data_IF_533468760870
#
_entry.id   IF_533468760870
#
_cell.length_a   1.000
_cell.length_b   1.000
_cell.length_c   1.000
_cell.angle_alpha   90.00
_cell.angle_beta   90.00
_cell.angle_gamma   90.00
#
_symmetry.space_group_name_H-M   'P 1'
#
loop_
_entity.id
_entity.type
_entity.pdbx_description
1 polymer ?
#
# COMPACT_ATOMS: atom_id res chain seq x y z
N UNK A 1 -29.53 -46.15 9.10
CA UNK A 1 -28.11 -45.27 9.10
C UNK A 1 -28.11 -44.56 8.49
N UNK A 2 -27.95 -43.15 8.70
CA UNK A 2 -27.04 -42.00 8.15
C UNK A 2 -27.07 -41.64 6.50
N UNK A 3 -28.22 -40.92 5.97
CA UNK A 3 -27.84 -40.35 4.46
C UNK A 3 -27.29 -38.59 5.42
N UNK A 4 -26.77 -38.53 5.97
CA UNK A 4 -26.14 -37.09 6.75
C UNK A 4 -25.34 -36.95 6.41
N UNK A 5 -24.21 -37.54 5.58
CA UNK A 5 -23.04 -37.19 5.36
C UNK A 5 -22.62 -36.58 3.82
N UNK A 6 -23.50 -36.59 2.93
CA UNK A 6 -23.31 -36.40 1.72
C UNK A 6 -23.38 -35.43 1.13
N UNK A 7 -23.85 -33.85 1.89
CA UNK A 7 -23.67 -32.42 1.53
C UNK A 7 -22.88 -31.44 1.79
N UNK A 8 -21.44 -31.97 1.58
CA UNK A 8 -20.81 -31.14 1.26
C UNK A 8 -21.03 -31.01 0.26
N UNK A 9 -21.14 -30.02 -0.38
CA UNK A 9 -21.35 -29.23 -1.84
C UNK A 9 -19.62 -28.40 -1.62
N UNK A 10 -19.04 -28.77 -2.58
CA UNK A 10 -17.80 -28.33 -2.74
C UNK A 10 -18.42 -26.35 -2.69
N UNK A 11 -18.48 -25.37 -1.97
CA UNK A 11 -19.17 -24.12 -2.04
C UNK A 11 -17.78 -23.92 -3.28
N UNK A 12 -18.83 -23.36 -4.65
CA UNK A 12 -18.13 -22.76 -5.75
C UNK A 12 -17.07 -21.74 -4.92
N UNK A 13 -16.22 -21.65 -5.53
CA UNK A 13 -15.08 -20.84 -5.49
C UNK A 13 -15.67 -19.59 -5.73
N UNK A 14 -15.75 -18.62 -4.72
CA UNK A 14 -16.30 -16.99 -4.34
C UNK A 14 -15.79 -15.87 -5.50
N UNK A 15 -16.35 -15.06 -6.39
CA UNK A 15 -16.13 -14.36 -7.13
C UNK A 15 -16.10 -13.38 -6.44
N UNK A 16 -15.06 -12.59 -6.78
CA UNK A 16 -15.03 -10.83 -5.85
C UNK A 16 -14.50 -9.66 -6.98
N UNK A 17 -15.17 -9.02 -6.88
CA UNK A 17 -14.95 -7.58 -7.89
C UNK A 17 -14.73 -6.75 -7.08
N UNK A 18 -13.36 -6.30 -7.15
CA UNK A 18 -12.45 -5.01 -6.70
C UNK A 18 -12.78 -3.79 -7.59
N UNK A 19 -13.37 -2.63 -7.87
CA UNK A 19 -13.53 -2.16 -8.50
C UNK A 19 -12.48 -0.90 -8.24
N UNK A 20 -11.16 -0.04 -8.56
CA UNK A 20 -10.04 0.87 -8.42
C UNK A 20 -9.94 1.87 -9.54
N UNK A 21 -10.66 2.84 -9.36
CA UNK A 21 -9.61 4.01 -9.52
C UNK A 21 -8.41 4.82 -9.28
N UNK A 22 -7.74 5.44 -10.13
CA UNK A 22 -6.18 5.46 -10.26
C UNK A 22 -6.02 7.03 -9.83
N UNK A 23 -6.14 7.48 -8.94
CA UNK A 23 -5.85 8.73 -8.12
C UNK A 23 -4.63 9.22 -7.68
N UNK A 24 -4.18 7.98 -6.80
CA UNK A 24 -2.86 8.86 -6.43
C UNK A 24 -1.87 7.69 -6.91
N UNK A 25 -1.76 8.03 -8.44
CA UNK A 25 -1.02 7.39 -9.27
C UNK A 25 -0.64 5.36 -8.93
N UNK A 26 0.32 5.66 -8.26
CA UNK A 26 0.32 3.96 -7.84
C UNK A 26 0.01 3.25 -6.64
N UNK A 27 -0.49 4.19 -5.49
CA UNK A 27 -1.15 4.03 -4.41
C UNK A 27 -2.20 3.38 -4.69
N UNK A 28 -3.27 3.67 -5.24
CA UNK A 28 -4.68 2.89 -5.09
C UNK A 28 -4.29 1.34 -5.76
N UNK A 29 -3.65 1.48 -7.12
CA UNK A 29 -3.71 -0.04 -7.89
C UNK A 29 -2.81 -0.64 -7.15
N UNK A 30 -1.92 -0.51 -6.39
CA UNK A 30 -0.86 -1.07 -5.69
C UNK A 30 -1.58 -1.87 -4.29
N UNK A 31 -2.04 -1.32 -4.30
CA UNK A 31 -2.83 -1.97 -2.62
C UNK A 31 -4.27 -2.60 -3.70
N UNK A 32 -4.75 -2.56 -4.65
CA UNK A 32 -6.01 -3.16 -4.92
C UNK A 32 -5.15 -4.44 -5.55
N UNK A 33 -4.10 -4.14 -6.45
CA UNK A 33 -3.43 -5.57 -6.69
C UNK A 33 -2.85 -6.18 -5.79
N UNK A 34 -2.13 -6.07 -5.02
CA UNK A 34 -1.51 -7.19 -3.19
C UNK A 34 -2.71 -7.74 -3.34
N UNK A 35 -3.84 -7.02 -2.72
CA UNK A 35 -5.00 -7.08 -2.28
C UNK A 35 -5.78 -8.52 -3.38
N UNK A 36 -5.83 -8.50 -4.39
CA UNK A 36 -6.56 -9.26 -5.77
C UNK A 36 -5.59 -10.46 -5.42
N UNK A 37 -3.98 -10.60 -5.76
CA UNK A 37 -3.09 -11.26 -5.60
C UNK A 37 -2.85 -12.58 -4.56
N UNK A 38 -3.42 -11.51 -3.06
CA UNK A 38 -3.57 -12.53 -1.88
C UNK A 38 -4.75 -13.31 -2.21
N UNK A 39 -5.73 -12.44 -2.53
CA UNK A 39 -7.26 -13.22 -2.11
C UNK A 39 -7.27 -14.39 -3.02
N UNK A 40 -6.78 -14.43 -4.24
CA UNK A 40 -6.49 -15.76 -5.42
C UNK A 40 -4.93 -16.36 -4.57
N UNK A 41 -3.97 -15.71 -4.02
CA UNK A 41 -3.20 -17.38 -3.92
C UNK A 41 -3.45 -17.79 -2.43
N UNK A 42 -3.69 -17.40 -1.38
CA UNK A 42 -4.14 -17.74 -0.15
C UNK A 42 -5.77 -18.09 0.11
N UNK A 43 -6.54 -17.46 -0.58
CA UNK A 43 -7.97 -17.71 -0.25
C UNK A 43 -8.19 -18.45 -1.33
N UNK A 44 -8.03 -18.80 -2.32
CA UNK A 44 -8.44 -19.24 -3.16
C UNK A 44 -9.62 -18.81 -4.30
N UNK A 45 -9.82 -17.51 -4.05
CA UNK A 45 -10.95 -16.57 -4.26
C UNK A 45 -10.86 -16.58 -5.91
N UNK A 46 -11.75 -16.35 -6.77
CA UNK A 46 -11.92 -15.80 -8.46
C UNK A 46 -11.75 -14.15 -7.80
N UNK A 47 -10.76 -13.92 -8.71
CA UNK A 47 -10.85 -12.29 -8.37
C UNK A 47 -10.99 -11.22 -9.45
N UNK A 48 -12.35 -11.11 -10.10
CA UNK A 48 -11.86 -9.44 -11.22
C UNK A 48 -10.99 -8.47 -10.99
N UNK A 49 -10.32 -7.91 -10.80
CA UNK A 49 -9.93 -6.86 -10.38
C UNK A 49 -10.15 -5.76 -12.06
N UNK A 50 -11.07 -4.64 -11.71
CA UNK A 50 -11.75 -3.82 -12.59
C UNK A 50 -10.85 -2.35 -12.50
N UNK A 51 -9.64 -1.56 -13.80
CA UNK A 51 -8.81 -0.77 -13.19
C UNK A 51 -9.21 0.44 -14.86
N UNK A 52 -9.26 1.69 -14.18
CA UNK A 52 -9.56 2.42 -15.02
C UNK A 52 -7.89 3.33 -16.17
N UNK A 53 -6.99 2.84 -15.36
CA UNK A 53 -5.68 3.06 -15.99
C UNK A 53 -4.70 1.97 -16.00
N UNK A 54 -4.59 1.40 -17.12
CA UNK A 54 -3.74 0.50 -17.22
C UNK A 54 -2.09 1.10 -17.24
N UNK A 55 -2.18 2.12 -17.85
CA UNK A 55 -0.47 2.34 -18.07
C UNK A 55 -0.02 2.53 -16.89
N UNK A 56 -0.54 3.00 -15.49
CA UNK A 56 -0.24 3.63 -14.26
C UNK A 56 0.35 1.92 -13.50
N UNK A 57 -0.72 0.95 -13.72
CA UNK A 57 -0.34 -0.66 -13.59
C UNK A 57 0.39 -1.41 -14.27
N UNK A 58 0.86 -0.70 -15.64
CA UNK A 58 2.19 -1.68 -15.89
C UNK A 58 3.32 -1.09 -15.38
N UNK A 59 3.25 -0.01 -14.81
CA UNK A 59 5.07 0.48 -13.94
C UNK A 59 4.85 -0.33 -12.64
N UNK A 60 3.93 -1.03 -11.94
CA UNK A 60 3.90 -1.72 -10.95
C UNK A 60 4.12 -3.52 -11.01
N UNK A 61 3.81 -3.30 -12.24
CA UNK A 61 3.31 -5.21 -12.83
C UNK A 61 3.59 -4.88 -14.40
N UNK A 62 4.72 -5.48 -14.56
CA UNK A 62 5.34 -5.42 -16.17
C UNK A 62 4.17 -6.24 -16.94
N UNK A 63 3.43 -7.13 -16.20
CA UNK A 63 2.72 -7.89 -17.46
C UNK A 63 1.91 -7.93 -17.73
N UNK A 64 1.18 -6.04 -17.23
CA UNK A 64 0.41 -5.93 -17.45
C UNK A 64 0.34 -5.33 -19.24
N UNK A 65 -0.53 -5.50 -19.68
CA UNK A 65 -0.65 -4.47 -21.30
C UNK A 65 -2.13 -3.99 -21.37
N UNK A 66 -1.50 -2.72 -21.65
CA UNK A 66 -2.45 -1.23 -21.09
C UNK A 66 -3.43 -1.43 -22.60
N UNK A 67 -3.42 -2.34 -23.65
CA UNK A 67 -3.76 -2.41 -24.45
C UNK A 67 -5.11 -3.35 -24.39
N UNK A 68 -5.13 -4.14 -23.74
CA UNK A 68 -5.81 -5.18 -23.73
C UNK A 68 -7.05 -4.84 -23.01
N UNK A 69 -8.34 -4.93 -23.11
CA UNK A 69 -9.50 -4.80 -22.22
C UNK A 69 -9.67 -5.84 -21.13
N UNK A 70 -9.10 -7.14 -21.58
CA UNK A 70 -9.05 -8.36 -20.41
C UNK A 70 -7.81 -9.17 -20.57
N UNK A 71 -7.17 -9.17 -19.80
CA UNK A 71 -6.01 -10.01 -19.29
C UNK A 71 -6.47 -11.03 -18.17
N UNK A 72 -5.65 -12.23 -17.91
CA UNK A 72 -5.64 -12.59 -16.21
C UNK A 72 -4.06 -12.86 -16.27
N UNK A 73 -3.58 -12.36 -15.46
CA UNK A 73 -2.32 -11.93 -15.00
C UNK A 73 -1.72 -12.40 -13.49
N UNK A 74 -1.17 -13.67 -13.06
CA UNK A 74 -0.69 -14.51 -11.57
C UNK A 74 -2.19 -14.66 -10.83
N UNK A 75 -2.78 -15.22 -11.83
CA UNK A 75 -4.24 -15.77 -11.68
C UNK A 75 -5.46 -14.71 -11.56
N UNK A 76 -5.49 -13.64 -11.32
CA UNK A 76 -6.41 -12.50 -11.22
C UNK A 76 -6.81 -11.88 -12.79
N UNK A 77 -7.87 -11.76 -13.20
CA UNK A 77 -9.11 -11.09 -14.39
C UNK A 77 -8.66 -10.07 -14.04
N UNK A 78 -7.76 -8.93 -14.60
CA UNK A 78 -7.45 -7.62 -14.91
C UNK A 78 -8.81 -7.04 -16.07
N UNK A 79 -9.49 -6.68 -15.79
CA UNK A 79 -10.31 -6.12 -17.08
C UNK A 79 -10.62 -3.87 -16.84
N UNK A 80 -10.06 -3.80 -17.69
CA UNK A 80 -9.89 -2.30 -18.11
C UNK A 80 -11.67 -1.63 -18.35
N UNK A 81 -11.68 -0.76 -17.36
CA UNK A 81 -12.79 0.07 -16.75
C UNK A 81 -12.29 1.34 -16.84
N UNK A 82 -12.55 1.86 -18.54
CA UNK A 82 -12.34 3.34 -18.85
C UNK A 82 -13.65 4.37 -17.75
N UNK A 83 -13.21 5.39 -17.09
CA UNK A 83 -13.32 6.44 -16.95
C UNK A 83 -14.44 7.60 -17.57
N UNK A 84 -14.60 7.27 -18.75
CA UNK A 84 -16.01 7.49 -19.70
C UNK A 84 -16.75 6.83 -19.39
N UNK A 85 -17.86 7.68 -19.90
CA UNK A 85 -19.25 6.98 -19.89
C UNK A 85 -19.61 6.15 -20.76
N UNK A 86 -19.43 4.82 -20.37
CA UNK A 86 -19.64 3.63 -21.07
C UNK A 86 -21.25 3.33 -21.24
N UNK A 87 -21.51 3.00 -22.11
CA UNK A 87 -23.11 2.72 -22.15
C UNK A 87 -23.15 1.76 -21.22
N UNK A 88 -24.88 2.43 -20.61
CA UNK A 88 -25.71 1.89 -19.55
C UNK A 88 -25.68 0.69 -19.57
N UNK A 89 -25.83 0.13 -20.52
CA UNK A 89 -26.47 -1.13 -21.38
C UNK A 89 -25.16 -2.93 -21.11
N UNK A 90 -23.40 -1.94 -21.18
CA UNK A 90 -22.90 -2.61 -20.62
C UNK A 90 -22.61 -3.35 -19.31
N UNK A 91 -23.13 -1.97 -18.36
CA UNK A 91 -23.09 -2.46 -16.56
C UNK A 91 -24.23 -3.07 -16.67
N UNK A 92 -25.22 -2.89 -16.51
CA UNK A 92 -26.40 -4.02 -16.72
C UNK A 92 -26.48 -5.30 -17.58
N UNK A 93 -25.64 -5.86 -18.08
CA UNK A 93 -24.96 -7.00 -18.80
C UNK A 93 -24.03 -7.72 -18.23
N UNK A 94 -22.82 -7.05 -17.61
CA UNK A 94 -22.00 -7.14 -16.91
C UNK A 94 -22.92 -7.65 -15.29
N UNK A 95 -22.30 -9.54 -15.01
CA UNK A 95 -22.32 -9.86 -13.93
C UNK A 95 -21.99 -9.86 -12.21
N UNK A 96 -22.86 -9.51 -11.71
CA UNK A 96 -22.16 -9.02 -10.46
C UNK A 96 -21.52 -10.36 -9.87
N UNK A 97 -20.64 -10.12 -8.78
CA UNK A 97 -19.91 -11.22 -8.10
C UNK A 97 -20.77 -11.30 -6.80
N UNK A 98 -19.81 -12.53 -5.95
CA UNK A 98 -20.78 -13.08 -4.78
C UNK A 98 -20.51 -11.48 -3.41
N UNK A 99 -18.88 -10.55 -4.01
CA UNK A 99 -18.50 -9.27 -3.12
C UNK A 99 -18.56 -8.91 -4.08
N UNK A 100 -18.37 -6.96 -4.17
CA UNK A 100 -17.97 -6.48 -4.58
C UNK A 100 -17.52 -5.32 -3.87
N UNK A 101 -16.40 -5.09 -4.22
CA UNK A 101 -15.54 -4.07 -3.39
C UNK A 101 -15.26 -2.27 -4.33
N UNK A 102 -15.71 -1.57 -3.65
CA UNK A 102 -15.16 0.10 -4.21
C UNK A 102 -14.43 0.43 -3.50
N UNK A 103 -13.18 0.23 -3.76
CA UNK A 103 -11.99 0.42 -3.22
C UNK A 103 -11.41 1.77 -3.49
N UNK A 104 -10.79 2.45 -2.28
CA UNK A 104 -9.69 3.91 -2.19
C UNK A 104 -10.75 5.12 -2.34
N UNK A 105 -11.99 5.54 -2.19
CA UNK A 105 -12.64 6.45 -2.76
C UNK A 105 -13.39 6.12 -3.98
N UNK A 106 -13.11 5.15 -4.83
CA UNK A 106 -14.10 4.60 -6.31
C UNK A 106 -15.51 4.69 -5.88
N UNK A 107 -15.86 5.19 -7.13
CA UNK A 107 -17.21 5.26 -7.22
C UNK A 107 -17.44 4.26 -8.47
N UNK A 108 -18.49 3.09 -8.29
CA UNK A 108 -18.51 2.01 -9.04
C UNK A 108 -20.13 2.85 -9.72
N UNK A 109 -20.14 2.47 -11.44
CA UNK A 109 -21.43 2.99 -11.77
C UNK A 109 -22.55 2.49 -11.47
N UNK A 110 -23.78 3.87 -11.65
CA UNK A 110 -24.91 3.52 -11.23
C UNK A 110 -26.00 2.30 -12.02
N UNK A 111 -25.68 2.39 -12.96
CA UNK A 111 -26.25 1.33 -13.86
C UNK A 111 -25.63 -0.28 -13.22
N UNK A 112 -24.15 -0.32 -12.74
CA UNK A 112 -23.77 -1.48 -11.83
C UNK A 112 -24.29 -1.88 -10.53
N UNK A 113 -24.53 -0.63 -9.86
CA UNK A 113 -25.16 -0.89 -8.52
C UNK A 113 -26.59 -1.05 -8.61
N UNK A 114 -27.34 -1.05 -9.83
CA UNK A 114 -28.89 -1.68 -10.10
C UNK A 114 -28.92 -2.62 -10.65
N UNK A 115 -27.35 -3.23 -11.38
CA UNK A 115 -27.47 -4.66 -11.39
C UNK A 115 -27.28 -5.21 -9.99
N UNK A 116 -26.38 -5.11 -9.71
CA UNK A 116 -26.49 -5.66 -7.98
C UNK A 116 -27.42 -6.15 -7.14
N UNK A 117 -28.16 -5.07 -7.36
CA UNK A 117 -29.63 -5.19 -6.67
C UNK A 117 -30.68 -6.34 -6.89
N UNK A 118 -30.82 -6.13 -8.44
CA UNK A 118 -31.35 -7.30 -8.94
C UNK A 118 -30.56 -8.73 -8.84
N UNK A 119 -29.85 -8.92 -8.55
CA UNK A 119 -29.10 -10.37 -8.39
C UNK A 119 -30.07 -10.80 -7.02
N UNK A 120 -30.20 -12.25 -7.06
CA UNK A 120 -30.55 -13.09 -5.74
C UNK A 120 -29.52 -14.30 -5.52
N UNK A 121 -28.60 -14.07 -4.27
CA UNK A 121 -28.97 -13.38 -3.55
C UNK A 121 -28.20 -12.24 -3.99
N UNK A 122 -28.25 -10.99 -3.60
CA UNK A 122 -27.60 -9.53 -3.78
C UNK A 122 -26.39 -9.86 -3.48
N UNK A 123 -24.57 -9.77 -3.94
CA UNK A 123 -23.57 -9.15 -3.63
C UNK A 123 -23.33 -8.68 -2.24
N UNK A 124 -22.32 -9.13 -1.52
CA UNK A 124 -21.96 -8.14 -0.40
C UNK A 124 -21.19 -6.59 -0.83
N UNK A 125 -21.85 -5.89 -0.62
CA UNK A 125 -21.33 -4.30 -1.21
C UNK A 125 -20.29 -3.86 -0.06
N UNK A 126 -18.90 -3.84 -0.24
CA UNK A 126 -17.84 -2.91 0.86
C UNK A 126 -17.32 -1.85 0.35
N UNK A 127 -17.12 -0.74 0.93
CA UNK A 127 -16.30 0.12 0.81
C UNK A 127 -14.86 0.42 1.18
N UNK A 128 -13.64 -0.18 0.72
CA UNK A 128 -12.42 -0.30 1.34
C UNK A 128 -11.72 1.15 1.38
N UNK A 129 -12.16 1.53 2.46
CA UNK A 129 -11.41 2.87 2.96
C UNK A 129 -10.10 3.09 2.78
N UNK A 130 -9.55 4.29 2.75
CA UNK A 130 -7.78 4.69 2.72
C UNK A 130 -7.31 4.19 4.14
N UNK A 131 -6.25 3.73 4.33
CA UNK A 131 -5.76 3.91 5.36
C UNK A 131 -5.78 4.42 6.57
N UNK A 132 -6.25 4.49 7.91
CA UNK A 132 -6.34 5.93 8.77
C UNK A 132 -5.98 5.04 9.99
N UNK A 133 -5.26 6.11 10.86
CA UNK A 133 -4.79 6.14 12.35
C UNK A 133 -5.62 6.93 13.07
N UNK A 134 -6.67 7.23 12.70
CA UNK A 134 -7.59 8.29 13.56
C UNK A 134 -9.29 7.01 14.06
N UNK A 135 -9.01 7.98 15.28
CA UNK A 135 -9.97 6.81 16.34
C UNK A 135 -11.26 6.57 16.26
N UNK A 136 -11.58 7.97 15.46
CA UNK A 136 -13.25 7.09 14.76
C UNK A 136 -13.81 6.62 13.68
N UNK A 137 -12.34 6.39 12.67
CA UNK A 137 -12.43 4.56 12.17
C UNK A 137 -12.72 3.52 12.92
N UNK A 138 -12.35 3.48 13.93
CA UNK A 138 -12.62 2.20 15.02
C UNK A 138 -14.29 2.30 14.85
N UNK A 139 -15.12 3.13 14.94
CA UNK A 139 -16.06 3.28 15.64
C UNK A 139 -17.05 2.97 14.46
N UNK A 140 -16.37 3.73 12.94
CA UNK A 140 -17.14 3.18 11.94
C UNK A 140 -16.69 2.02 10.89
N UNK A 141 -15.82 1.44 11.23
CA UNK A 141 -14.93 -0.39 10.37
C UNK A 141 -16.25 -1.21 10.67
N UNK A 142 -16.69 -1.78 9.57
CA UNK A 142 -17.96 -2.70 9.58
C UNK A 142 -19.38 -2.21 9.81
N UNK A 143 -19.52 -0.98 9.72
CA UNK A 143 -20.48 -0.07 10.23
C UNK A 143 -21.26 -0.59 8.59
N UNK A 144 -22.89 -0.40 8.37
CA UNK A 144 -23.45 -0.27 7.12
C UNK A 144 -23.85 0.97 6.84
N UNK A 145 -23.37 1.20 5.65
CA UNK A 145 -24.62 2.87 4.99
C UNK A 145 -25.87 2.39 3.87
N UNK A 146 -26.92 2.61 3.94
CA UNK A 146 -27.99 2.15 3.21
C UNK A 146 -27.73 2.89 2.48
N UNK A 147 -28.18 2.01 0.88
CA UNK A 147 -28.19 2.92 0.11
C UNK A 147 -29.56 3.13 -0.87
N UNK A 148 -30.16 3.56 -0.61
CA UNK A 148 -31.99 3.74 -0.96
C UNK A 148 -31.80 3.56 -2.35
N UNK A 149 -31.43 4.18 -2.84
CA UNK A 149 -31.85 4.23 -4.25
C UNK A 149 -31.93 2.93 -5.05
N UNK A 150 -31.16 1.73 -4.33
CA UNK A 150 -30.97 0.30 -4.97
C UNK A 150 -31.23 -0.41 -3.91
N UNK A 151 -31.73 -0.25 -2.69
CA UNK A 151 -32.28 -0.60 -1.58
C UNK A 151 -31.50 -1.91 -1.02
N UNK A 152 -29.85 -1.42 -1.07
CA UNK A 152 -28.30 -2.40 -0.72
C UNK A 152 -27.88 -1.63 0.26
N UNK A 153 -27.50 -2.46 1.19
CA UNK A 153 -26.80 -2.11 2.35
C UNK A 153 -24.83 -1.96 1.94
N UNK A 154 -24.30 -0.75 2.08
CA UNK A 154 -22.74 -0.39 1.48
C UNK A 154 -22.02 -0.85 2.89
N UNK A 155 -21.01 -1.21 3.36
CA UNK A 155 -20.50 -1.96 4.61
C UNK A 155 -18.66 -1.22 4.27
N UNK A 156 -18.75 -0.52 5.18
CA UNK A 156 -16.79 0.26 5.39
C UNK A 156 -16.16 -0.55 5.95
N UNK A 157 -15.10 -0.85 5.20
CA UNK A 157 -13.62 -1.75 5.37
C UNK A 157 -12.37 -0.49 5.30
N UNK A 158 -11.92 -0.58 6.99
CA UNK A 158 -11.11 0.59 6.98
C UNK A 158 -10.12 -0.40 7.35
N UNK A 159 -8.41 -0.33 6.18
CA UNK A 159 -7.41 -0.69 7.13
C UNK A 159 -7.45 0.30 8.08
N UNK A 160 -6.23 -0.17 9.09
CA UNK A 160 -5.61 0.55 10.08
C UNK A 160 -4.26 -0.37 11.00
N UNK A 161 -4.30 0.07 12.05
CA UNK A 161 -2.88 -0.22 12.55
C UNK A 161 -3.30 -1.30 14.38
N UNK A 162 -4.82 -1.37 14.38
CA UNK A 162 -5.50 -1.91 15.17
C UNK A 162 -6.16 -3.07 15.80
N UNK A 163 -6.44 -3.98 16.02
CA UNK A 163 -7.45 -4.73 16.22
C UNK A 163 -9.43 -4.18 16.10
N UNK A 164 -9.02 -2.99 16.39
CA UNK A 164 -10.76 -2.75 15.82
C UNK A 164 -10.61 -2.57 14.39
N UNK A 165 -9.86 -2.27 13.53
CA UNK A 165 -10.46 -1.74 11.98
C UNK A 165 -9.59 -3.32 11.16
N UNK A 166 -9.43 -3.11 10.13
CA UNK A 166 -9.40 -4.45 9.22
C UNK A 166 -7.53 -4.83 8.93
N UNK A 167 -6.60 -4.61 9.65
CA UNK A 167 -5.59 -4.23 9.96
C UNK A 167 -4.63 -4.12 8.35
N UNK A 168 -3.80 -4.61 8.06
CA UNK A 168 -2.81 -4.32 7.09
C UNK A 168 -2.21 -5.29 5.91
N UNK A 169 -2.42 -4.96 4.71
CA UNK A 169 -2.14 -5.92 3.63
C UNK A 169 -0.85 -7.00 4.00
N UNK A 170 -0.58 -7.85 4.02
CA UNK A 170 0.25 -9.16 4.80
C UNK A 170 0.63 -10.13 3.87
N UNK A 171 1.07 -10.42 3.04
CA UNK A 171 1.35 -11.77 2.16
C UNK A 171 1.70 -12.96 3.79
N UNK A 172 1.36 -13.91 3.36
CA UNK A 172 1.77 -15.15 4.30
C UNK A 172 3.25 -15.50 4.11
N UNK A 173 4.21 -15.30 3.38
CA UNK A 173 5.07 -15.50 2.83
C UNK A 173 6.36 -14.20 3.02
N UNK A 174 5.55 -13.15 3.10
CA UNK A 174 6.67 -11.72 2.97
C UNK A 174 7.64 -11.91 3.38
N UNK A 175 7.11 -11.90 5.18
CA UNK A 175 8.34 -11.44 6.41
C UNK A 175 9.33 -12.94 5.98
N UNK A 176 8.95 -14.14 5.59
CA UNK A 176 10.15 -15.29 5.34
C UNK A 176 10.86 -14.65 4.44
N UNK A 177 10.43 -14.37 3.33
CA UNK A 177 11.03 -14.00 1.82
C UNK A 177 12.10 -12.89 2.14
N UNK A 178 11.59 -11.60 3.14
CA UNK A 178 12.24 -10.96 3.31
C UNK A 178 13.77 -10.99 4.41
N UNK A 179 13.34 -11.68 5.60
CA UNK A 179 14.42 -12.58 6.28
C UNK A 179 15.20 -13.65 5.68
N UNK A 180 15.12 -14.41 4.84
CA UNK A 180 15.50 -14.97 3.78
C UNK A 180 16.65 -14.43 2.62
N UNK A 181 16.38 -12.96 2.26
CA UNK A 181 16.71 -12.42 1.67
C UNK A 181 17.92 -11.59 2.47
N UNK A 182 17.72 -10.75 3.58
CA UNK A 182 18.83 -9.93 4.37
C UNK A 182 19.78 -10.99 5.27
N UNK A 183 19.40 -11.90 5.22
CA UNK A 183 20.19 -13.53 6.01
C UNK A 183 21.38 -13.80 4.89
N UNK A 184 20.99 -13.91 3.43
CA UNK A 184 21.49 -14.27 2.54
C UNK A 184 22.79 -12.96 1.86
N UNK A 185 23.97 -12.73 2.13
CA UNK A 185 24.59 -11.27 1.86
C UNK A 185 24.91 -11.46 0.22
N UNK A 186 25.02 -12.31 0.00
CA UNK A 186 25.35 -13.24 -1.78
C UNK A 186 23.87 -12.81 -2.49
N UNK A 187 22.59 -12.80 -1.82
CA UNK A 187 21.49 -12.17 -2.27
C UNK A 187 21.32 -10.96 -2.63
N UNK A 188 21.55 -10.40 -1.21
CA UNK A 188 21.68 -8.86 -1.08
C UNK A 188 22.93 -8.13 -2.04
N UNK A 189 24.07 -8.88 -2.35
CA UNK A 189 24.84 -8.31 -2.92
C UNK A 189 24.61 -8.21 -4.60
N UNK A 190 23.50 -9.29 -4.84
CA UNK A 190 23.26 -9.54 -6.46
C UNK A 190 21.90 -8.85 -6.72
N UNK A 191 21.22 -8.19 -5.25
CA UNK A 191 20.24 -7.16 -5.65
C UNK A 191 20.69 -5.86 -5.88
N UNK A 192 22.16 -5.51 -4.70
CA UNK A 192 22.51 -4.32 -5.36
C UNK A 192 23.28 -4.07 -6.90
N UNK A 193 23.69 -5.10 -7.25
CA UNK A 193 24.42 -5.27 -8.79
C UNK A 193 23.24 -5.16 -9.42
N UNK A 194 22.52 -5.49 -9.70
CA UNK A 194 20.86 -5.71 -10.46
C UNK A 194 20.80 -3.53 -10.36
N UNK A 195 20.65 -2.92 -9.22
CA UNK A 195 20.57 -1.95 -8.92
C UNK A 195 21.74 -0.94 -9.27
N UNK A 196 22.66 -1.53 -10.26
CA UNK A 196 24.39 -0.96 -10.33
C UNK A 196 25.01 -0.62 -9.59
N UNK A 197 24.73 -1.00 -8.47
CA UNK A 197 25.88 -0.39 -7.33
C UNK A 197 26.48 -1.66 -6.51
N UNK A 198 27.25 -0.87 -6.02
CA UNK A 198 28.13 -1.80 -4.42
C UNK A 198 27.70 -1.34 -3.18
N UNK A 199 26.83 -1.97 -2.65
CA UNK A 199 26.02 -1.84 -1.44
C UNK A 199 27.30 -1.46 -0.35
N UNK A 200 27.87 -2.36 -0.42
CA UNK A 200 29.00 -2.54 0.33
C UNK A 200 29.66 -1.34 0.59
N UNK A 201 29.93 -0.34 -0.52
CA UNK A 201 30.93 1.04 -0.21
C UNK A 201 30.29 1.97 0.58
N UNK A 202 29.20 1.73 1.24
CA UNK A 202 27.88 2.85 1.81
C UNK A 202 27.93 2.53 2.99
N UNK A 203 27.85 3.17 4.38
CA UNK A 203 27.83 3.10 5.41
C UNK A 203 26.30 3.63 5.72
N UNK A 204 25.65 4.21 5.01
CA UNK A 204 23.90 4.62 5.13
C UNK A 204 23.84 4.65 3.32
N UNK A 205 22.57 3.77 3.68
CA UNK A 205 21.91 3.25 2.25
C UNK A 205 20.27 3.62 2.24
N UNK A 206 19.70 4.50 1.72
CA UNK A 206 18.51 5.18 1.71
C UNK A 206 17.61 5.12 0.54
N UNK A 207 16.43 4.45 0.45
CA UNK A 207 15.37 4.41 -0.35
C UNK A 207 14.55 5.95 -0.20
N UNK A 208 14.59 6.69 -1.47
CA UNK A 208 13.96 7.44 -1.52
C UNK A 208 13.21 7.94 -2.23
N UNK A 209 11.67 7.09 -2.08
CA UNK A 209 10.44 7.45 -2.75
C UNK A 209 9.58 8.50 -1.91
N UNK A 210 9.63 9.94 -2.41
CA UNK A 210 8.73 10.89 -2.21
C UNK A 210 7.88 11.62 -2.67
N UNK A 211 7.24 12.48 -2.63
CA UNK A 211 7.00 13.47 -3.26
C UNK A 211 7.98 14.89 -3.20
N UNK A 212 7.46 16.17 -4.01
CA UNK A 212 8.98 16.69 -3.91
C UNK A 212 8.34 17.77 -2.47
N UNK A 213 9.79 18.12 -2.34
CA UNK A 213 10.42 18.54 -0.82
C UNK A 213 10.96 20.12 -1.40
N UNK A 214 10.15 21.23 -0.47
CA UNK A 214 10.88 22.82 -0.73
C UNK A 214 12.28 22.75 -0.29
N UNK A 215 12.71 22.05 1.02
CA UNK A 215 13.99 22.25 1.76
C UNK A 215 14.59 20.90 1.57
N UNK A 216 14.69 20.19 0.59
CA UNK A 216 15.31 18.82 -0.22
C UNK A 216 16.64 19.45 0.46
N UNK A 217 17.47 20.19 0.04
CA UNK A 217 18.55 20.65 -0.18
C UNK A 217 19.55 20.48 1.37
N UNK A 218 18.60 21.23 2.37
CA UNK A 218 18.85 21.27 3.30
C UNK A 218 18.94 19.94 4.20
N UNK A 219 18.60 18.68 4.03
CA UNK A 219 18.89 17.09 4.27
C UNK A 219 19.83 16.59 3.48
N UNK A 220 20.16 16.85 1.86
CA UNK A 220 21.22 16.24 0.85
C UNK A 220 22.39 17.34 1.50
N UNK A 221 22.51 18.50 2.16
CA UNK A 221 23.40 18.77 2.54
C UNK A 221 24.33 18.25 3.68
N UNK A 222 23.04 17.58 4.64
CA UNK A 222 23.55 16.83 5.76
C UNK A 222 24.59 15.53 5.28
N UNK A 223 23.89 15.03 4.29
CA UNK A 223 24.49 13.88 4.11
C UNK A 223 25.78 14.23 3.18
N UNK A 224 25.91 15.10 2.42
CA UNK A 224 27.35 15.40 1.77
C UNK A 224 28.37 15.50 2.50
N UNK A 225 27.75 16.03 3.71
CA UNK A 225 29.16 16.28 4.87
C UNK A 225 28.47 15.00 6.44
N UNK A 226 28.26 13.94 5.63
CA UNK A 226 28.19 12.94 6.44
C UNK A 226 29.27 12.17 7.25
N UNK A 227 29.77 11.50 7.70
CA UNK A 227 31.44 11.26 8.11
C UNK A 227 31.67 9.84 7.40
N UNK A 228 30.77 8.85 6.81
CA UNK A 228 30.78 7.90 5.60
C UNK A 228 30.37 8.37 4.34
N UNK A 229 30.26 7.26 3.68
CA UNK A 229 29.27 7.03 2.37
C UNK A 229 27.97 7.41 2.47
N UNK A 230 27.33 8.12 2.05
CA UNK A 230 25.61 7.98 2.03
C UNK A 230 25.49 7.51 0.25
N UNK A 231 24.60 6.33 0.27
CA UNK A 231 23.84 6.25 -1.00
C UNK A 231 22.13 6.77 -0.61
N UNK A 232 22.03 7.73 -1.45
CA UNK A 232 20.13 7.93 -2.22
C UNK A 232 19.92 7.37 -3.36
N UNK A 233 18.54 6.66 -3.48
CA UNK A 233 18.31 5.51 -4.44
C UNK A 233 17.06 6.37 -4.55
N UNK A 234 16.57 6.98 -5.66
CA UNK A 234 15.54 7.44 -6.05
C UNK A 234 14.61 6.91 -7.39
N UNK A 235 13.81 6.47 -7.18
CA UNK A 235 12.94 5.48 -8.09
C UNK A 235 12.60 6.73 -9.47
N UNK A 236 12.75 6.52 -10.25
CA UNK A 236 11.71 7.45 -11.31
C UNK A 236 10.38 8.03 -10.94
N UNK A 237 9.94 9.07 -10.72
CA UNK A 237 8.81 10.08 -10.10
C UNK A 237 8.90 11.49 -10.24
N UNK A 238 8.41 12.24 -9.19
CA UNK A 238 8.30 13.37 -9.15
C UNK A 238 9.53 14.06 -8.43
N UNK A 239 9.82 13.53 -7.48
CA UNK A 239 10.88 13.55 -6.85
C UNK A 239 12.24 13.74 -7.68
N UNK A 240 12.79 12.45 -8.69
CA UNK A 240 14.05 12.08 -9.59
C UNK A 240 13.65 13.45 -10.30
N UNK A 241 12.32 13.74 -11.00
CA UNK A 241 12.37 14.97 -11.73
C UNK A 241 12.59 16.25 -11.36
N UNK A 242 12.73 16.00 -10.05
CA UNK A 242 12.94 17.64 -9.43
C UNK A 242 14.54 18.20 -9.30
N UNK A 243 15.04 16.75 -8.84
CA UNK A 243 16.49 16.49 -8.22
C UNK A 243 17.16 16.39 -10.20
N UNK A 244 16.43 15.93 -11.23
CA UNK A 244 16.94 16.08 -12.11
C UNK A 244 17.22 18.00 -13.18
N UNK A 245 16.31 18.26 -12.42
CA UNK A 245 15.72 20.09 -12.88
C UNK A 245 17.02 20.31 -12.21
N UNK A 246 17.05 20.18 -10.91
CA UNK A 246 18.35 20.74 -9.93
C UNK A 246 19.69 20.58 -10.06
N UNK A 247 19.96 19.16 -10.53
CA UNK A 247 20.90 18.55 -11.14
C UNK A 247 21.65 17.73 -12.40
N UNK A 248 21.51 18.70 -13.32
CA UNK A 248 21.28 17.84 -14.84
C UNK A 248 22.13 17.22 -15.04
N UNK A 249 23.46 16.90 -14.32
CA UNK A 249 24.20 15.46 -14.57
C UNK A 249 23.55 14.61 -14.17
N UNK A 250 22.26 14.42 -13.49
CA UNK A 250 21.62 12.87 -13.56
C UNK A 250 21.19 12.46 -14.39
N UNK A 251 21.24 13.26 -15.93
CA UNK A 251 20.49 13.07 -17.11
C UNK A 251 21.66 12.51 -17.70
N UNK A 252 23.04 12.71 -17.41
CA UNK A 252 24.44 12.01 -18.65
C UNK A 252 24.98 11.11 -17.66
N UNK A 253 25.32 11.15 -16.44
CA UNK A 253 25.75 9.92 -15.40
C UNK A 253 24.90 8.57 -14.78
N UNK A 254 25.10 7.78 -14.75
CA UNK A 254 24.72 7.09 -13.84
C UNK A 254 24.63 7.06 -12.62
N UNK A 255 25.55 8.04 -11.42
CA UNK A 255 25.47 8.59 -10.18
C UNK A 255 25.96 9.96 -10.28
N UNK A 256 25.51 10.98 -9.63
CA UNK A 256 26.03 11.56 -8.96
C UNK A 256 26.25 11.55 -7.75
N UNK A 257 27.63 12.21 -7.92
CA UNK A 257 28.40 12.60 -6.46
C UNK A 257 28.62 13.55 -5.86
N UNK A 258 28.14 13.63 -4.67
CA UNK A 258 28.11 15.30 -4.03
C UNK A 258 28.61 14.99 -2.74
N UNK A 259 30.13 15.25 -2.80
CA UNK A 259 30.96 14.64 -1.06
C UNK A 259 31.10 13.56 -1.04
N UNK A 260 30.22 13.25 0.39
CA UNK A 260 29.93 11.85 0.85
C UNK A 260 28.83 10.97 0.56
N UNK A 261 27.47 12.17 -0.69
CA UNK A 261 26.40 11.68 -0.86
C UNK A 261 26.69 11.73 -1.90
N UNK A 262 25.81 10.31 -2.36
CA UNK A 262 26.05 9.41 -4.17
C UNK A 262 24.52 9.41 -4.27
N UNK A 263 23.98 9.82 -5.33
CA UNK A 263 22.64 9.84 -5.86
C UNK A 263 22.28 9.15 -6.75
N UNK A 264 21.71 8.12 -6.92
CA UNK A 264 21.12 7.59 -8.25
C UNK A 264 19.49 7.19 -8.38
N UNK A 265 19.31 7.87 -9.45
CA UNK A 265 18.06 7.40 -9.96
C UNK A 265 17.69 6.37 -10.79
N UNK A 266 16.93 5.39 -10.26
CA UNK A 266 16.43 4.21 -10.80
C UNK A 266 15.41 3.95 -11.04
N UNK A 267 15.33 2.93 -12.43
CA UNK A 267 14.03 2.59 -12.35
C UNK A 267 13.30 2.09 -11.69
N UNK A 268 11.45 2.90 -12.00
CA UNK A 268 10.22 2.11 -11.09
C UNK A 268 10.51 0.16 -11.17
N UNK A 269 10.86 -0.04 -9.79
CA UNK A 269 10.61 -1.60 -9.49
C UNK A 269 9.23 -1.87 -9.67
N UNK A 270 9.08 -3.50 -9.78
CA UNK A 270 8.00 -3.97 -9.11
C UNK A 270 7.80 -4.11 -8.05
N UNK A 271 6.64 -4.34 -7.31
CA UNK A 271 6.25 -4.65 -6.23
C UNK A 271 6.86 -5.64 -5.37
N UNK A 272 7.53 -7.27 -5.66
CA UNK A 272 8.35 -7.84 -5.28
C UNK A 272 9.74 -6.74 -5.04
N UNK A 273 10.82 -6.30 -5.65
CA UNK A 273 12.01 -6.09 -6.02
C UNK A 273 11.91 -4.71 -5.07
N UNK A 274 10.52 -4.04 -5.13
CA UNK A 274 10.24 -2.90 -4.01
C UNK A 274 10.77 -3.41 -2.63
N UNK A 275 9.66 -4.23 -2.22
CA UNK A 275 9.80 -5.06 -0.89
C UNK A 275 11.25 -5.26 -0.82
N UNK A 276 12.21 -5.88 -1.35
CA UNK A 276 13.74 -6.25 -1.37
C UNK A 276 14.46 -5.11 -1.19
N UNK A 277 14.07 -3.97 -1.81
CA UNK A 277 14.75 -2.56 -1.67
C UNK A 277 15.05 -1.71 -0.79
N UNK A 278 13.18 -1.82 0.35
CA UNK A 278 13.15 -1.53 1.89
C UNK A 278 13.83 -2.37 3.09
N UNK A 279 13.98 -3.56 2.36
CA UNK A 279 14.78 -4.33 3.30
C UNK A 279 16.29 -4.36 3.21
N UNK A 280 16.68 -3.86 1.95
CA UNK A 280 18.05 -3.78 1.69
C UNK A 280 18.21 -2.30 2.23
N UNK A 281 17.51 -1.36 2.48
CA UNK A 281 18.43 -0.16 2.89
C UNK A 281 18.33 0.03 4.06
N UNK A 282 18.87 1.40 5.06
CA UNK A 282 19.02 1.73 6.32
C UNK A 282 17.89 1.97 6.64
N UNK A 283 17.27 2.98 5.78
CA UNK A 283 16.04 4.09 5.95
C UNK A 283 16.03 4.58 4.61
N UNK A 284 14.02 4.51 5.07
CA UNK A 284 13.21 4.43 3.79
C UNK A 284 12.21 6.24 3.68
N UNK A 285 12.25 6.46 2.91
CA UNK A 285 11.42 7.57 2.46
C UNK A 285 10.29 6.88 1.98
N UNK A 286 8.87 7.53 2.49
CA UNK A 286 8.11 6.59 1.77
C UNK A 286 7.20 7.49 1.21
N UNK A 287 5.87 7.52 0.57
CA UNK A 287 4.98 7.85 0.54
C UNK A 287 3.33 7.11 0.18
N UNK A 288 2.71 7.86 -0.03
CA UNK A 288 1.20 7.26 0.00
C UNK A 288 0.92 5.92 0.75
N UNK A 289 0.20 5.17 0.71
CA UNK A 289 -0.34 3.75 1.06
C UNK A 289 -0.21 2.56 0.69
N UNK A 290 0.73 1.88 -0.29
CA UNK A 290 1.19 1.44 -0.35
C UNK A 290 2.48 1.43 0.24
N UNK A 291 3.49 2.02 0.08
CA UNK A 291 4.79 1.95 0.15
C UNK A 291 5.14 2.15 2.00
N UNK A 292 3.74 2.80 2.48
CA UNK A 292 4.00 3.24 3.65
C UNK A 292 3.73 1.27 4.52
N UNK A 293 2.78 1.01 4.52
CA UNK A 293 2.48 -0.94 4.68
C UNK A 293 4.10 -1.58 4.25
N UNK A 294 4.62 -1.44 2.79
CA UNK A 294 5.70 -2.16 3.26
C UNK A 294 6.60 -1.55 3.91
N UNK A 295 7.06 -0.35 4.06
CA UNK A 295 7.80 0.08 5.07
C UNK A 295 7.92 -0.41 6.78
N UNK A 296 6.71 -0.70 7.35
CA UNK A 296 6.64 -1.32 8.21
C UNK A 296 6.95 -3.08 8.23
N UNK A 297 6.38 -3.87 6.90
CA UNK A 297 6.84 -5.12 7.08
C UNK A 297 8.36 -5.20 6.61
N UNK A 298 9.48 -4.52 6.13
CA UNK A 298 10.65 -3.88 6.28
C UNK A 298 11.41 -4.37 7.34
N UNK A 299 10.52 -3.52 8.04
CA UNK A 299 11.22 -3.64 9.87
C UNK A 299 12.26 -2.73 9.96
N UNK A 300 12.35 -1.75 9.01
CA UNK A 300 13.68 -1.08 8.97
C UNK A 300 12.88 0.74 9.52
N UNK A 301 14.22 1.68 10.12
CA UNK A 301 13.34 2.93 9.85
C UNK A 301 13.04 3.74 8.57
N UNK A 302 12.06 3.86 8.78
CA UNK A 302 10.97 5.20 7.50
C UNK A 302 10.77 6.05 7.93
N UNK A 303 10.45 6.95 7.07
CA UNK A 303 9.39 8.21 7.06
C UNK A 303 8.72 8.39 6.06
N UNK A 304 7.39 8.75 6.38
CA UNK A 304 6.62 8.65 5.90
C UNK A 304 6.02 10.23 5.26
N UNK A 305 5.74 10.16 4.14
CA UNK A 305 5.34 11.83 3.21
C UNK A 305 3.73 11.24 2.75
N UNK A 306 3.18 12.10 4.14
CA UNK A 306 1.26 11.91 3.53
C UNK A 306 1.11 12.12 2.56
N UNK A 307 -0.12 12.11 1.62
CA UNK A 307 -0.45 12.46 1.10
C UNK A 307 -0.83 13.90 1.09
N UNK A 308 -0.55 14.94 0.22
CA UNK A 308 -1.12 16.79 0.53
C UNK A 308 -2.77 16.89 0.39
N UNK A 309 -3.50 16.97 1.45
CA UNK A 309 -4.97 16.81 1.29
C UNK A 309 -5.23 18.49 1.19
N UNK A 310 -6.13 19.34 1.06
CA UNK A 310 -6.95 20.39 0.95
C UNK A 310 -7.29 20.77 2.64
N UNK A 311 -6.73 21.57 2.97
CA UNK A 311 -7.06 22.48 4.49
C UNK A 311 -6.33 21.76 5.48
N UNK A 312 -5.18 21.03 5.70
CA UNK A 312 -4.04 20.62 6.17
C UNK A 312 -4.92 19.43 6.69
N UNK A 313 -6.45 18.59 6.39
CA UNK A 313 -6.63 17.45 6.90
C UNK A 313 -5.44 15.81 7.22
N UNK A 314 -4.37 16.22 5.59
CA UNK A 314 -3.52 14.57 5.95
C UNK A 314 -2.26 15.20 7.29
N UNK A 315 -1.91 16.50 7.68
CA UNK A 315 -1.31 16.54 9.30
C UNK A 315 -2.49 15.74 10.31
N UNK A 316 -3.69 16.38 10.20
CA UNK A 316 -4.43 15.33 11.56
C UNK A 316 -4.17 13.91 11.17
N UNK A 317 -4.45 13.01 10.05
CA UNK A 317 -4.10 12.03 9.83
C UNK A 317 -2.33 11.51 10.03
N UNK A 318 -1.59 12.33 9.63
CA UNK A 318 -0.53 12.06 10.14
C UNK A 318 0.04 11.83 11.44
N UNK A 319 -0.78 13.08 12.46
CA UNK A 319 -0.38 13.01 14.05
C UNK A 319 -1.12 11.72 14.29
N UNK A 320 -2.28 11.39 13.88
CA UNK A 320 -2.74 10.28 14.46
C UNK A 320 -1.84 9.06 13.97
N UNK A 321 -1.50 9.14 13.19
CA UNK A 321 -0.05 7.74 13.02
C UNK A 321 0.60 8.11 14.12
N UNK A 322 1.68 9.10 13.74
CA UNK A 322 2.85 9.28 15.15
C UNK A 322 2.29 9.03 16.37
N UNK A 323 1.00 9.80 16.81
CA UNK A 323 0.40 9.17 18.34
C UNK A 323 0.22 7.92 18.09
N UNK A 324 -0.13 6.78 17.34
CA UNK A 324 -0.55 5.80 17.47
C UNK A 324 0.93 4.79 17.67
N UNK A 325 1.73 5.36 16.38
CA UNK A 325 3.27 4.72 16.41
C UNK A 325 4.17 4.98 17.77
N UNK A 326 3.95 5.88 17.98
CA UNK A 326 4.55 6.12 18.94
C UNK A 326 4.24 5.66 20.48
N UNK A 327 3.07 5.21 20.42
CA UNK A 327 2.29 4.59 21.92
C UNK A 327 3.42 4.11 22.82
N UNK A 328 4.35 2.95 22.23
CA UNK A 328 5.11 2.30 23.33
C UNK A 328 6.70 2.93 23.02
N UNK A 329 6.84 3.77 22.11
CA UNK A 329 8.04 4.25 22.18
C UNK A 329 8.79 5.04 23.60
N UNK A 330 10.00 4.72 24.06
CA UNK A 330 10.57 5.88 24.29
C UNK A 330 10.27 7.35 24.60
N UNK A 331 9.69 8.26 25.50
CA UNK A 331 9.40 9.18 25.03
C UNK A 331 9.97 10.06 24.12
N UNK A 332 11.17 10.02 24.84
CA UNK A 332 12.43 10.97 24.08
C UNK A 332 12.37 10.26 22.40
N UNK A 333 12.33 9.40 22.13
CA UNK A 333 12.69 8.64 20.84
C UNK A 333 11.32 9.22 19.88
N UNK A 334 10.16 8.93 21.06
CA UNK A 334 8.96 9.59 19.73
C UNK A 334 8.92 10.76 20.11
N UNK A 335 9.86 12.09 20.30
CA UNK A 335 9.53 13.37 20.48
C UNK A 335 10.80 13.81 19.05
N UNK A 336 11.79 13.09 18.94
CA UNK A 336 12.55 13.49 17.93
C UNK A 336 11.88 12.60 16.77
N UNK A 337 10.99 11.48 16.38
CA UNK A 337 10.54 10.90 15.61
C UNK A 337 9.25 11.94 15.40
N UNK A 338 8.34 11.99 15.53
CA UNK A 338 7.41 13.13 15.73
C UNK A 338 8.08 14.51 14.68
N UNK A 339 9.04 15.13 15.28
CA UNK A 339 9.79 16.63 15.52
C UNK A 339 9.95 16.21 13.54
N UNK A 340 10.70 14.97 13.09
CA UNK A 340 11.62 15.03 11.92
C UNK A 340 10.35 14.43 11.31
N UNK A 341 9.40 13.76 11.54
CA UNK A 341 8.03 13.80 10.68
C UNK A 341 7.71 14.78 10.13
N UNK A 342 7.29 15.90 11.28
CA UNK A 342 6.30 17.07 10.81
C UNK A 342 7.56 17.99 9.98
N UNK A 343 8.41 17.94 10.54
CA UNK A 343 9.25 18.71 9.20
C UNK A 343 9.44 18.41 7.93
N UNK A 344 9.44 17.00 7.88
CA UNK A 344 9.47 16.40 6.58
C UNK A 344 7.98 16.82 5.53
N UNK A 345 7.30 16.67 6.32
CA UNK A 345 5.68 16.33 6.09
C UNK A 345 5.21 17.89 5.85
N UNK A 346 5.99 19.21 6.14
CA UNK A 346 5.59 20.61 6.65
C UNK A 346 6.46 21.65 5.86
N UNK A 347 7.11 20.50 4.97
CA UNK A 347 8.21 21.72 3.96
C UNK A 347 9.45 22.34 4.81
N UNK A 348 9.79 22.06 6.00
CA UNK A 348 10.23 23.01 7.34
C UNK A 348 12.00 22.64 6.83
N UNK A 349 12.50 23.60 7.46
CA UNK A 349 14.19 23.19 7.56
C UNK A 349 14.63 21.90 8.20
N UNK A 350 15.47 20.92 7.15
CA UNK A 350 15.51 19.47 7.96
C UNK A 350 16.95 19.42 8.63
N UNK A 351 18.07 20.38 8.65
CA UNK A 351 19.11 20.14 8.62
C UNK A 351 19.32 20.03 10.59
N UNK A 352 18.76 20.40 11.40
CA UNK A 352 18.41 20.00 13.15
C UNK A 352 17.73 18.91 13.33
N UNK A 353 16.42 18.78 12.55
CA UNK A 353 15.76 17.75 12.82
C UNK A 353 16.77 16.20 12.14
N UNK A 354 16.94 16.69 11.39
CA UNK A 354 17.98 15.26 10.83
C UNK A 354 19.22 14.89 11.98
N UNK A 355 19.41 15.80 12.47
CA UNK A 355 20.82 15.40 12.93
C UNK A 355 20.10 14.70 14.30
N UNK A 356 19.18 14.86 15.03
CA UNK A 356 18.79 14.26 15.96
C UNK A 356 18.13 12.90 15.89
N UNK A 357 17.40 12.68 14.49
CA UNK A 357 16.63 11.60 14.24
C UNK A 357 17.88 10.50 13.64
N UNK A 358 19.02 10.92 12.85
CA UNK A 358 20.09 10.24 12.17
C UNK A 358 20.47 9.14 13.40
N UNK A 359 20.64 10.37 14.53
CA UNK A 359 21.54 9.36 15.92
C UNK A 359 20.58 8.40 16.44
N UNK A 360 19.50 8.50 16.70
CA UNK A 360 18.53 7.52 16.44
C UNK A 360 18.13 6.27 15.59
N UNK A 361 18.63 6.28 14.20
CA UNK A 361 18.53 5.39 13.29
C UNK A 361 18.34 3.84 14.19
N UNK A 362 19.39 3.47 14.93
CA UNK A 362 19.53 2.00 15.52
C UNK A 362 18.09 1.69 16.65
N UNK A 363 17.72 2.63 17.35
CA UNK A 363 16.44 2.63 18.28
C UNK A 363 15.88 2.76 17.58
N UNK A 364 15.38 3.17 16.56
CA UNK A 364 13.83 2.97 15.48
C UNK A 364 14.27 2.04 15.13
N UNK A 365 15.01 1.53 14.02
CA UNK A 365 14.96 0.24 13.37
C UNK A 365 14.97 -0.73 14.92
N UNK A 366 14.84 -1.10 16.06
CA UNK A 366 14.89 -2.06 17.26
C UNK A 366 13.43 -2.00 17.63
N UNK A 367 12.98 -0.58 17.46
CA UNK A 367 11.11 -0.43 17.87
C UNK A 367 10.62 -0.97 16.67
N UNK A 368 11.17 -0.61 15.17
CA UNK A 368 10.29 -0.95 14.30
C UNK A 368 10.35 -2.91 14.30
N UNK A 369 10.83 -3.50 14.74
CA UNK A 369 10.78 -4.70 15.08
C UNK A 369 9.57 -5.45 15.66
N UNK A 370 9.68 -4.39 16.84
CA UNK A 370 8.77 -4.55 17.93
C UNK A 370 7.11 -4.22 17.64
N UNK A 371 7.32 -3.23 16.60
CA UNK A 371 6.00 -2.35 15.88
C UNK A 371 5.21 -3.08 15.11
N UNK A 372 6.28 -4.41 14.75
CA UNK A 372 5.87 -5.21 13.13
C UNK A 372 5.10 -6.41 13.95
N UNK A 373 5.47 -6.51 14.70
CA UNK A 373 5.15 -8.32 15.71
C UNK A 373 3.84 -7.14 16.11
N UNK A 374 3.26 -6.30 16.69
CA UNK A 374 2.36 -5.82 16.83
C UNK A 374 1.10 -6.02 16.27
N UNK A 375 1.60 -5.38 14.75
CA UNK A 375 1.03 -5.11 13.54
C UNK A 375 0.39 -6.58 13.50
N UNK A 376 1.09 -7.42 13.14
CA UNK A 376 0.91 -8.69 12.83
C UNK A 376 -0.15 -9.96 13.58
N UNK A 377 0.00 -9.40 14.80
CA UNK A 377 -0.99 -9.53 15.80
C UNK A 377 -2.50 -9.81 15.56
N UNK A 378 -2.71 -7.45 14.87
CA UNK A 378 -4.24 -7.59 14.05
C UNK A 378 -4.76 -8.40 13.17
N UNK A 379 -4.13 -9.60 12.36
CA UNK A 379 -4.12 -10.11 11.64
C UNK A 379 -4.08 -9.11 9.97
N UNK A 380 -3.98 -10.24 8.70
CA UNK A 380 -3.92 -9.58 7.63
C UNK A 380 -5.30 -8.48 7.13
N UNK A 381 -5.02 -8.09 6.56
CA UNK A 381 -6.36 -7.12 5.47
C UNK A 381 -6.96 -7.69 5.14
N UNK A 382 -6.98 -8.60 3.90
CA UNK A 382 -7.41 -10.34 3.03
C UNK A 382 -7.41 -11.00 3.77
N UNK A 383 -7.63 -11.45 4.93
CA UNK A 383 -8.21 -12.23 5.58
C UNK A 383 -8.90 -11.92 6.94
N UNK A 384 -9.11 -10.87 6.70
CA UNK A 384 -9.70 -10.23 8.12
C UNK A 384 -11.05 -9.94 6.75
N UNK A 385 -11.21 -9.61 5.53
CA UNK A 385 -11.93 -9.18 4.65
C UNK A 385 -12.56 -10.67 4.15
N UNK A 386 -11.84 -11.43 3.86
CA UNK A 386 -12.75 -12.75 4.29
C UNK A 386 -13.74 -13.33 5.48
N UNK A 387 -12.43 -13.19 6.36
CA UNK A 387 -13.68 -13.49 7.05
C UNK A 387 -15.04 -12.42 7.78
N UNK A 388 -14.81 -11.33 7.15
CA UNK A 388 -15.55 -10.34 7.27
C UNK A 388 -17.02 -10.80 6.50
N UNK A 389 -16.69 -11.22 5.43
CA UNK A 389 -17.60 -11.38 4.62
C UNK A 389 -17.97 -13.13 4.44
N UNK A 390 -17.45 -13.78 5.03
CA UNK A 390 -18.00 -15.59 5.44
C UNK A 390 -19.39 -14.73 6.57
N UNK A 391 -18.86 -14.03 7.96
CA UNK A 391 -19.98 -13.78 8.51
C UNK A 391 -21.25 -13.16 8.13
N UNK A 392 -20.79 -12.56 7.18
CA UNK A 392 -22.04 -12.09 6.66
C UNK A 392 -22.88 -12.99 5.78
N UNK A 393 -22.54 -13.85 4.97
CA UNK A 393 -22.88 -14.77 4.25
C UNK A 393 -23.67 -15.75 5.05
N UNK A 394 -23.42 -15.85 6.55
CA UNK A 394 -24.15 -16.77 7.47
C UNK A 394 -24.78 -16.07 7.96
N UNK A 395 -25.25 -14.54 8.40
CA UNK A 395 -26.16 -13.91 8.95
C UNK A 395 -27.46 -13.69 8.19
N UNK A 396 -27.83 -13.93 6.99
CA UNK A 396 -28.27 -13.57 5.69
C UNK A 396 -28.90 -15.68 5.75
N UNK A 397 -30.04 -15.35 6.47
CA UNK A 397 -30.49 -16.48 6.34
C UNK A 397 -31.30 -16.69 5.07
N UNK A 398 -30.92 -17.72 4.11
CA UNK A 398 -32.53 -17.71 2.55
C UNK A 398 -33.52 -17.58 3.27
N UNK A 399 -34.18 -16.52 2.74
CA UNK A 399 -35.93 -15.99 3.39
C UNK A 399 -36.25 -16.52 1.85
N UNK A 400 -35.68 -17.68 1.77
CA UNK A 400 -36.46 -18.39 0.45
C UNK A 400 -37.30 -19.42 0.46
N UNK A 401 -38.35 -19.85 1.56
CA UNK A 401 -39.08 -20.73 1.92
C UNK A 401 -40.52 -20.53 2.77
N UNK A 402 -40.99 -19.31 2.03
CA UNK A 402 -42.56 -19.23 2.02
C UNK A 402 -43.14 -18.90 0.64
#
# INVERSE_FOLDING_TARGET
>A
MNQSILNQQKAQPQCWQIFCSVVDNFGDIGICWRLSRQLVAEHGIRVQLLVDDLTSFLQICPQISPTLAQQVVLGVEVLHWPNEPVDPLHWQQFPAADVVIEALACTIPAAYQQQMARQQPPPLWLNLEYLSAEQWVEGCHGLSSPQPQVALDKFFFFPGFNNKTGGLLYEQQLLTRLQSFTADSAAVQRFWQQLGVNGSEYQLKISMFAYGHQQLDSLLQQWQQHAGRVLCLVPHGELANELTRQYPELLCTDMLQLGQLSIKVIPFLAQPDYDLLLAACDLNFVRGEDSIIRAHWAGRPFVWQIYRQQQAAHLIKLQAFLDSYGQQMPAALAQVVQQFYLSWNNDDYLGTTWRDFSQQLPQIAAYNQLWRQQLMANGDLASNLVHFAKKKFIITPNFSQQ
#
